data_IF_172110893747
#
_entry.id   IF_172110893747
#
_cell.length_a   1.000
_cell.length_b   1.000
_cell.length_c   1.000
_cell.angle_alpha   90.00
_cell.angle_beta   90.00
_cell.angle_gamma   90.00
#
_symmetry.space_group_name_H-M   'P 1'
#
loop_
_entity.id
_entity.type
_entity.pdbx_description
1 polymer ?
#
# COMPACT_ATOMS: atom_id res chain seq x y z
N UNK A 1 1.81 -0.79 -46.57
CA UNK A 1 2.34 -0.93 -45.36
C UNK A 1 1.61 -0.30 -44.22
N UNK A 2 1.02 -0.13 -44.32
CA UNK A 2 0.22 0.87 -43.02
C UNK A 2 -0.60 -0.11 -41.62
N UNK A 3 -0.82 -1.75 -42.13
CA UNK A 3 -1.73 -2.20 -41.03
C UNK A 3 -0.30 -2.79 -39.95
N UNK A 4 0.88 -2.85 -39.97
CA UNK A 4 1.98 -3.82 -38.78
C UNK A 4 1.88 -2.45 -37.79
N UNK A 5 2.02 -0.69 -38.10
CA UNK A 5 1.56 0.26 -37.41
C UNK A 5 0.69 0.02 -36.07
N UNK A 6 -0.61 -0.08 -37.03
CA UNK A 6 -1.96 -0.10 -35.81
C UNK A 6 -2.06 -1.14 -35.03
N UNK A 7 -1.18 -2.48 -34.98
CA UNK A 7 -1.28 -4.37 -34.19
C UNK A 7 -0.30 -3.54 -33.51
N UNK A 8 0.87 -3.10 -33.03
CA UNK A 8 1.70 -2.46 -32.49
C UNK A 8 1.22 -2.08 -31.45
N UNK A 9 0.81 -0.79 -31.98
CA UNK A 9 -0.01 0.72 -30.94
C UNK A 9 -0.89 -0.64 -30.13
N UNK A 10 -2.01 -1.52 -30.78
CA UNK A 10 -2.79 -1.69 -29.88
C UNK A 10 -2.29 -2.95 -29.15
N UNK A 11 -1.41 -3.63 -29.25
CA UNK A 11 -0.53 -4.44 -28.17
C UNK A 11 0.14 -3.48 -26.88
N UNK A 12 0.74 -2.56 -27.21
CA UNK A 12 1.13 -1.77 -26.45
C UNK A 12 -0.01 -1.41 -25.68
N UNK A 13 -1.33 -0.50 -25.75
CA UNK A 13 -2.18 -0.37 -25.01
C UNK A 13 -2.59 -1.46 -24.15
N UNK A 14 -2.62 -2.36 -24.20
CA UNK A 14 -3.19 -3.50 -23.81
C UNK A 14 -2.41 -3.98 -22.85
N UNK A 15 -1.02 -3.90 -23.20
CA UNK A 15 -0.06 -3.89 -21.72
C UNK A 15 -0.37 -2.83 -21.05
N UNK A 16 -0.44 -1.69 -21.21
CA UNK A 16 -0.41 -0.80 -20.01
C UNK A 16 -1.13 -0.46 -19.10
N UNK A 17 -2.68 -0.83 -19.95
CA UNK A 17 -3.61 -1.05 -19.15
C UNK A 17 -4.07 -2.40 -18.22
N UNK A 18 -3.28 -3.27 -18.24
CA UNK A 18 -2.63 -4.38 -17.52
C UNK A 18 -2.08 -4.06 -16.29
N UNK A 19 -1.28 -3.56 -16.79
CA UNK A 19 -0.18 -2.92 -15.64
C UNK A 19 -0.84 -1.46 -14.86
N UNK A 20 -1.54 -0.93 -15.27
CA UNK A 20 -2.81 0.30 -14.62
C UNK A 20 -3.20 -0.61 -13.66
N UNK A 21 -4.37 -1.00 -13.96
CA UNK A 21 -5.31 -2.45 -13.24
C UNK A 21 -4.78 -2.83 -12.24
N UNK A 22 -2.94 -3.23 -12.15
CA UNK A 22 -2.51 -3.74 -11.15
C UNK A 22 -2.13 -2.48 -10.02
N UNK A 23 -1.63 -1.60 -10.59
CA UNK A 23 -0.86 -0.77 -9.86
C UNK A 23 -1.77 0.28 -9.43
N UNK A 24 -2.85 0.67 -10.11
CA UNK A 24 -3.66 2.21 -9.36
C UNK A 24 -4.76 1.19 -8.21
N UNK A 25 -5.29 -0.22 -7.69
CA UNK A 25 -5.75 -0.30 -6.92
C UNK A 25 -4.70 -0.73 -5.46
N UNK A 26 -3.41 -1.46 -5.93
CA UNK A 26 -2.37 -0.66 -4.69
C UNK A 26 -2.03 0.47 -4.18
N UNK A 27 -1.88 1.55 -5.03
CA UNK A 27 -2.06 2.86 -4.80
C UNK A 27 -2.85 3.29 -3.91
N UNK A 28 -4.20 3.19 -4.10
CA UNK A 28 -5.24 3.46 -3.94
C UNK A 28 -5.04 2.82 -2.07
N UNK A 29 -5.00 1.40 -2.21
CA UNK A 29 -4.95 0.79 -0.82
C UNK A 29 -4.16 1.63 0.05
N UNK A 30 -2.89 1.61 -0.15
CA UNK A 30 -2.19 2.34 0.75
C UNK A 30 -2.73 3.80 1.69
N UNK A 31 -2.68 4.61 -0.08
CA UNK A 31 -3.69 6.05 0.71
C UNK A 31 -4.65 5.75 1.23
N UNK A 32 -5.78 5.03 1.38
CA UNK A 32 -6.54 4.60 1.93
C UNK A 32 -5.67 4.54 3.46
N UNK A 33 -4.73 3.48 3.55
CA UNK A 33 -4.18 2.85 4.74
C UNK A 33 -3.47 4.00 5.63
N UNK A 34 -2.97 4.85 5.08
CA UNK A 34 -2.43 5.57 5.54
C UNK A 34 -3.11 6.67 5.85
N UNK A 35 -3.99 7.20 5.19
CA UNK A 35 -5.49 8.34 5.67
C UNK A 35 -5.97 7.95 7.16
N UNK A 36 -6.24 6.31 7.61
CA UNK A 36 -6.68 5.74 8.00
C UNK A 36 -5.95 6.13 9.27
N UNK A 37 -4.64 5.31 9.16
CA UNK A 37 -3.06 5.14 10.88
C UNK A 37 -3.20 6.97 10.80
N UNK A 38 -3.23 7.72 9.96
CA UNK A 38 -2.83 9.09 10.67
C UNK A 38 -4.40 9.63 10.79
N UNK A 39 -5.41 9.34 10.70
CA UNK A 39 -6.56 9.32 11.67
C UNK A 39 -6.52 8.85 13.06
N UNK A 40 -6.08 7.94 13.50
CA UNK A 40 -5.68 7.13 14.70
C UNK A 40 -5.12 8.19 15.16
N UNK A 41 -3.68 8.44 14.90
CA UNK A 41 -3.21 9.12 15.55
C UNK A 41 -3.43 10.36 16.06
N UNK A 42 -4.15 10.88 15.02
CA UNK A 42 -4.70 12.75 15.37
C UNK A 42 -5.61 12.41 16.34
N UNK A 43 -6.70 11.28 16.45
CA UNK A 43 -7.20 10.99 17.66
C UNK A 43 -6.50 10.74 19.04
N UNK A 44 -5.62 9.97 19.08
CA UNK A 44 -4.69 10.31 20.15
C UNK A 44 -3.97 11.47 20.39
N UNK A 45 -3.64 12.32 19.61
CA UNK A 45 -3.12 13.44 20.06
C UNK A 45 -4.12 14.59 20.55
N UNK A 46 -5.31 14.36 19.63
CA UNK A 46 -6.19 15.37 20.58
C UNK A 46 -6.72 15.00 21.54
N UNK A 47 -6.76 13.60 22.11
CA UNK A 47 -7.52 13.02 23.33
C UNK A 47 -6.47 13.12 24.35
N UNK A 48 -4.84 13.54 23.83
CA UNK A 48 -3.81 14.03 24.77
C UNK A 48 -3.82 15.55 24.76
N UNK A 49 -4.19 15.97 24.06
CA UNK A 49 -4.41 17.84 24.19
C UNK A 49 -5.90 17.92 24.78
N UNK A 50 -6.86 17.37 24.84
CA UNK A 50 -7.93 17.61 25.72
C UNK A 50 -7.55 17.48 26.99
N UNK A 51 -7.17 16.03 27.11
CA UNK A 51 -6.62 15.88 28.68
C UNK A 51 -5.79 16.51 29.58
N UNK A 52 -4.68 17.50 28.43
CA UNK A 52 -4.06 18.31 29.08
C UNK A 52 -4.44 19.86 29.10
N UNK A 53 -6.03 20.28 28.60
CA UNK A 53 -6.23 21.37 28.84
C UNK A 53 -7.29 21.29 30.57
N UNK A 54 -7.91 19.91 30.68
CA UNK A 54 -8.38 19.61 31.84
C UNK A 54 -7.31 19.78 33.04
N UNK A 55 -6.32 19.28 32.71
CA UNK A 55 -5.22 19.19 34.12
C UNK A 55 -5.07 20.69 34.27
N UNK A 56 -4.90 21.42 33.11
CA UNK A 56 -4.54 23.06 33.21
C UNK A 56 -5.56 23.73 34.09
N UNK A 57 -6.83 23.19 33.55
CA UNK A 57 -8.03 24.15 34.33
C UNK A 57 -8.24 24.04 35.90
N UNK A 58 -7.10 22.41 36.24
CA UNK A 58 -7.38 22.59 37.75
C UNK A 58 -6.77 23.38 38.77
N UNK A 59 -7.15 24.21 39.06
CA UNK A 59 -5.92 25.05 40.21
C UNK A 59 -5.48 24.24 40.97
N UNK A 60 -6.18 23.13 41.71
CA UNK A 60 -5.45 22.57 42.78
C UNK A 60 -5.33 20.59 42.18
N UNK A 61 -4.16 20.42 41.95
CA UNK A 61 -3.86 18.92 41.39
C UNK A 61 -3.76 17.83 43.29
N UNK A 62 -5.11 18.08 43.23
CA UNK A 62 -4.76 17.21 44.40
C UNK A 62 -4.61 15.66 44.41
N UNK A 63 -3.39 14.89 43.80
CA UNK A 63 -2.83 13.84 43.73
C UNK A 63 -3.23 12.73 42.89
N UNK A 64 -2.45 11.76 42.39
CA UNK A 64 -2.74 10.73 41.85
C UNK A 64 -3.85 10.61 40.69
N UNK A 65 -4.73 10.39 42.37
CA UNK A 65 -6.03 9.90 42.21
C UNK A 65 -6.94 10.58 40.67
N UNK A 66 -6.63 11.97 41.34
CA UNK A 66 -7.76 12.82 39.95
C UNK A 66 -7.18 12.71 39.24
N UNK A 67 -5.46 12.45 38.45
CA UNK A 67 -5.34 12.09 36.69
C UNK A 67 -5.58 10.88 36.68
N UNK A 68 -5.79 9.83 37.58
CA UNK A 68 -6.12 8.31 37.35
C UNK A 68 -8.04 8.16 36.89
N UNK A 69 -8.58 8.98 37.90
CA UNK A 69 -9.82 8.80 37.42
C UNK A 69 -10.05 10.24 35.78
N UNK A 70 -9.35 10.66 35.13
CA UNK A 70 -9.22 11.93 34.19
C UNK A 70 -8.98 10.41 32.74
N UNK A 71 -7.78 9.90 33.06
CA UNK A 71 -7.19 9.07 32.52
C UNK A 71 -8.04 7.53 31.80
N UNK A 72 -9.39 7.42 33.05
CA UNK A 72 -10.60 6.20 32.85
C UNK A 72 -11.17 7.03 31.37
N UNK A 73 -11.15 8.42 31.87
CA UNK A 73 -12.62 8.76 30.58
C UNK A 73 -11.89 8.92 29.26
N UNK A 74 -12.72 8.09 28.11
CA UNK A 74 -12.58 8.11 26.85
C UNK A 74 -12.95 8.96 25.87
N UNK A 75 -13.97 10.06 26.77
CA UNK A 75 -14.93 10.86 25.84
C UNK A 75 -14.13 12.49 26.47
N UNK A 76 -12.95 12.77 26.89
CA UNK A 76 -12.92 13.87 27.45
C UNK A 76 -12.75 14.82 26.19
N UNK A 77 -13.62 16.37 26.50
CA UNK A 77 -13.75 17.23 25.75
C UNK A 77 -13.16 18.57 26.32
N UNK A 78 -12.81 19.50 25.11
CA UNK A 78 -11.59 20.35 25.37
C UNK A 78 -12.43 21.24 26.32
N UNK A 79 -11.53 21.44 27.47
CA UNK A 79 -11.25 22.74 28.43
C UNK A 79 -11.03 24.02 27.72
N UNK A 80 -11.87 24.87 27.84
CA UNK A 80 -11.96 25.69 27.02
C UNK A 80 -10.96 27.34 28.61
N UNK A 81 -11.29 26.85 29.73
CA UNK A 81 -10.32 27.21 30.38
C UNK A 81 -8.54 27.13 30.67
N UNK A 82 -8.92 25.86 30.48
CA UNK A 82 -7.30 25.36 30.13
C UNK A 82 -6.69 25.58 28.78
N UNK A 83 -7.16 25.54 28.10
CA UNK A 83 -7.13 25.85 26.69
C UNK A 83 -6.59 27.00 26.24
N UNK A 84 -6.88 28.00 27.18
CA UNK A 84 -6.70 29.63 27.33
C UNK A 84 -5.35 29.90 27.64
N UNK A 85 -5.31 28.89 29.06
CA UNK A 85 -3.41 29.09 29.71
C UNK A 85 -2.76 28.02 28.82
N UNK A 86 -2.83 27.14 28.12
CA UNK A 86 -1.66 26.75 27.67
C UNK A 86 -1.78 27.13 26.43
N UNK A 87 -2.89 28.41 25.27
CA UNK A 87 -2.51 28.98 24.25
C UNK A 87 -1.34 30.06 24.72
N UNK A 88 -1.74 30.57 26.03
CA UNK A 88 -0.92 31.94 27.11
C UNK A 88 0.55 31.71 27.12
N UNK A 89 0.59 30.19 27.61
CA UNK A 89 2.12 29.69 28.03
C UNK A 89 2.97 29.15 26.54
N UNK A 90 2.05 29.12 25.51
CA UNK A 90 2.80 28.71 23.69
C UNK A 90 2.62 27.24 23.81
N UNK A 91 1.93 26.59 24.86
CA UNK A 91 1.67 24.66 24.77
C UNK A 91 0.54 24.24 24.15
N UNK A 92 -0.47 25.48 22.95
CA UNK A 92 -1.63 24.90 22.74
C UNK A 92 -1.08 24.69 21.04
N UNK A 93 -0.94 23.59 20.32
CA UNK A 93 -1.14 23.92 18.82
C UNK A 93 0.45 24.36 18.11
N UNK A 94 1.48 24.41 19.24
CA UNK A 94 2.83 24.70 18.63
C UNK A 94 3.47 23.75 18.68
N UNK A 95 4.97 24.14 17.43
CA UNK A 95 5.93 23.42 17.48
C UNK A 95 6.92 23.13 18.81
N UNK A 96 7.17 23.82 19.94
CA UNK A 96 7.33 23.40 21.01
C UNK A 96 6.46 22.36 21.88
N UNK A 97 4.82 21.70 21.39
CA UNK A 97 4.01 21.19 22.29
C UNK A 97 5.18 19.38 21.94
N UNK A 98 5.17 18.73 22.59
CA UNK A 98 5.83 17.13 22.58
C UNK A 98 4.85 16.42 22.41
N UNK A 99 3.34 16.26 22.38
CA UNK A 99 2.27 15.70 22.20
C UNK A 99 2.89 15.58 20.12
N UNK A 100 2.60 17.22 19.87
CA UNK A 100 2.50 17.53 18.56
C UNK A 100 3.80 17.02 18.11
N UNK A 101 4.69 17.10 18.20
CA UNK A 101 5.95 16.33 17.61
C UNK A 101 6.01 14.96 17.83
N UNK A 102 5.57 14.28 18.73
CA UNK A 102 5.12 12.73 18.59
C UNK A 102 4.57 12.48 17.63
N UNK A 103 3.37 13.37 17.19
CA UNK A 103 1.78 13.41 16.15
C UNK A 103 2.82 13.25 14.91
N UNK A 104 3.69 14.26 14.52
CA UNK A 104 4.16 14.30 13.48
C UNK A 104 5.14 13.40 13.31
N UNK A 105 5.87 13.01 14.11
CA UNK A 105 6.69 11.71 14.25
C UNK A 105 6.63 10.59 13.27
N UNK A 106 5.42 10.16 14.40
CA UNK A 106 4.16 8.98 13.78
C UNK A 106 4.20 9.08 12.39
N UNK A 107 3.71 10.17 12.24
CA UNK A 107 2.92 10.30 10.84
C UNK A 107 4.07 10.01 9.94
N UNK A 108 4.98 10.89 10.07
CA UNK A 108 6.02 10.71 9.31
C UNK A 108 6.81 9.01 9.10
N UNK A 109 7.57 8.70 9.91
CA UNK A 109 7.90 7.06 10.08
C UNK A 109 6.71 5.98 9.68
N UNK A 110 5.50 6.37 9.48
CA UNK A 110 4.64 5.38 9.22
C UNK A 110 4.54 5.90 7.91
N UNK A 111 4.08 7.01 7.47
CA UNK A 111 4.14 6.96 5.98
C UNK A 111 5.67 6.76 5.20
N UNK A 112 6.78 6.76 5.56
CA UNK A 112 7.96 6.15 4.96
C UNK A 112 8.08 4.51 5.04
N UNK A 113 7.65 4.03 6.02
CA UNK A 113 7.33 2.39 5.77
C UNK A 113 6.88 2.35 4.92
N UNK A 114 5.26 2.76 4.97
CA UNK A 114 4.72 2.52 4.27
C UNK A 114 4.52 2.73 2.95
N UNK A 115 5.70 3.82 2.54
CA UNK A 115 5.89 3.84 1.28
C UNK A 115 7.21 2.88 1.10
N UNK A 116 8.12 2.38 1.46
CA UNK A 116 8.36 1.25 1.16
C UNK A 116 8.33 0.40 0.98
N UNK A 117 7.27 -0.46 1.96
CA UNK A 117 6.61 -1.59 1.44
C UNK A 117 5.86 -1.04 0.29
N UNK A 118 5.24 -0.23 -0.14
CA UNK A 118 4.09 0.06 -1.18
C UNK A 118 5.52 0.06 -2.70
N UNK A 119 6.40 0.13 -2.97
CA UNK A 119 7.07 0.27 -3.60
C UNK A 119 7.98 -1.16 -4.02
N UNK A 120 8.07 -2.00 -2.83
CA UNK A 120 8.70 -2.67 -2.46
C UNK A 120 7.41 -3.89 -3.33
N UNK A 121 6.01 -4.05 -3.14
CA UNK A 121 5.66 -4.36 -3.55
C UNK A 121 4.67 -4.54 -4.66
N UNK A 122 5.17 -3.35 -5.63
CA UNK A 122 4.74 -2.43 -6.90
C UNK A 122 6.03 -3.28 -7.54
N UNK A 123 7.43 -3.41 -7.27
CA UNK A 123 7.99 -4.28 -7.69
C UNK A 123 8.05 -5.36 -7.90
N UNK A 124 7.84 -6.22 -6.77
CA UNK A 124 7.48 -7.50 -7.07
C UNK A 124 6.30 -7.79 -7.93
N UNK A 125 5.22 -7.46 -8.03
CA UNK A 125 4.35 -7.43 -8.81
C UNK A 125 4.33 -7.54 -9.92
N UNK A 126 5.36 -6.43 -10.82
CA UNK A 126 6.18 -5.64 -11.73
C UNK A 126 7.07 -7.26 -12.40
N UNK A 127 7.79 -7.71 -11.79
CA UNK A 127 8.37 -8.26 -11.41
C UNK A 127 7.83 -9.65 -12.02
N UNK A 128 6.71 -10.45 -11.17
CA UNK A 128 5.87 -11.22 -11.17
C UNK A 128 5.33 -11.59 -12.64
N UNK A 129 4.61 -10.43 -13.21
CA UNK A 129 3.86 -9.97 -14.45
C UNK A 129 5.22 -10.43 -15.68
N UNK A 130 6.42 -9.68 -15.41
CA UNK A 130 6.84 -10.22 -16.69
C UNK A 130 7.46 -11.35 -16.78
N UNK A 131 7.67 -12.55 -15.46
CA UNK A 131 8.12 -13.44 -15.71
C UNK A 131 6.72 -14.51 -16.05
N UNK A 132 5.61 -14.35 -15.99
CA UNK A 132 4.59 -14.88 -16.40
C UNK A 132 4.21 -14.46 -17.74
N UNK A 133 4.50 -13.22 -18.38
CA UNK A 133 4.65 -12.97 -19.54
C UNK A 133 5.58 -13.50 -20.65
N UNK A 134 6.79 -13.76 -20.51
CA UNK A 134 8.13 -14.73 -20.78
C UNK A 134 7.39 -15.76 -20.57
N UNK A 135 6.91 -16.80 -20.04
CA UNK A 135 6.82 -17.88 -19.95
C UNK A 135 5.63 -18.51 -21.12
N UNK A 136 4.26 -17.05 -20.81
CA UNK A 136 3.28 -17.53 -21.95
C UNK A 136 4.37 -17.46 -23.31
N UNK A 137 5.16 -16.42 -23.82
CA UNK A 137 5.45 -16.58 -24.56
C UNK A 137 6.60 -17.98 -25.40
N UNK A 138 7.17 -18.16 -24.43
CA UNK A 138 7.81 -19.73 -24.81
C UNK A 138 6.60 -20.30 -24.98
N UNK A 139 5.60 -20.97 -24.40
CA UNK A 139 4.60 -22.10 -24.90
C UNK A 139 4.00 -20.95 -26.83
N UNK A 140 3.50 -20.11 -26.35
CA UNK A 140 3.45 -19.84 -28.15
C UNK A 140 4.32 -20.24 -29.13
N UNK A 141 5.82 -19.98 -28.77
CA UNK A 141 6.76 -20.18 -29.63
C UNK A 141 6.85 -21.28 -29.80
N UNK A 142 6.46 -22.71 -28.64
CA UNK A 142 6.81 -23.79 -29.02
C UNK A 142 5.47 -24.03 -29.82
N UNK A 143 4.16 -23.61 -29.61
CA UNK A 143 3.20 -24.03 -30.07
C UNK A 143 2.77 -23.90 -31.90
N UNK A 144 3.55 -22.40 -31.98
CA UNK A 144 4.00 -22.47 -33.41
C UNK A 144 5.03 -22.84 -34.35
N UNK A 145 6.19 -23.47 -33.27
CA UNK A 145 6.89 -24.64 -33.99
C UNK A 145 6.26 -25.76 -34.15
N UNK A 146 5.39 -26.53 -33.52
CA UNK A 146 4.65 -27.70 -33.74
C UNK A 146 3.77 -27.64 -34.81
N UNK A 147 2.74 -26.21 -35.05
CA UNK A 147 2.06 -25.89 -36.20
C UNK A 147 2.84 -25.96 -37.95
N UNK A 148 4.15 -25.40 -37.26
CA UNK A 148 5.14 -25.03 -38.71
C UNK A 148 5.29 -26.67 -39.07
N UNK A 149 5.69 -27.62 -38.25
CA UNK A 149 5.91 -28.85 -38.32
C UNK A 149 5.00 -29.59 -38.79
N UNK A 150 3.76 -29.70 -38.71
CA UNK A 150 2.00 -29.87 -38.62
C UNK A 150 2.19 -29.98 -40.56
N UNK A 151 2.26 -28.73 -40.48
CA UNK A 151 1.95 -27.60 -42.06
C UNK A 151 2.88 -28.49 -43.28
N UNK A 152 4.38 -28.65 -42.82
CA UNK A 152 5.52 -28.83 -43.58
C UNK A 152 5.45 -30.83 -43.77
N UNK A 153 3.78 -31.73 -43.20
CA UNK A 153 4.12 -33.12 -43.47
C UNK A 153 4.94 -33.72 -43.15
N UNK A 154 5.76 -33.36 -42.21
CA UNK A 154 6.60 -34.66 -41.56
C UNK A 154 6.20 -35.30 -40.24
N UNK A 155 4.66 -35.04 -39.75
CA UNK A 155 3.90 -35.62 -39.29
C UNK A 155 4.78 -37.33 -38.96
N UNK A 156 4.80 -37.82 -40.18
CA UNK A 156 5.23 -39.36 -39.75
C UNK A 156 6.89 -39.66 -39.27
N UNK A 157 7.72 -38.44 -39.39
CA UNK A 157 8.84 -38.56 -38.40
C UNK A 157 8.31 -38.45 -37.19
N UNK A 158 7.45 -37.71 -36.88
CA UNK A 158 7.10 -37.17 -34.79
C UNK A 158 6.67 -38.48 -34.17
N UNK A 159 5.75 -39.47 -35.44
CA UNK A 159 5.45 -40.26 -34.81
C UNK A 159 6.20 -41.69 -34.36
N UNK A 160 7.25 -41.68 -35.88
CA UNK A 160 8.32 -42.36 -35.79
C UNK A 160 9.24 -42.37 -34.28
N UNK A 161 9.17 -41.31 -33.67
CA UNK A 161 10.39 -41.30 -32.59
C UNK A 161 9.74 -40.94 -31.51
N UNK A 162 8.78 -40.86 -30.55
CA UNK A 162 8.04 -41.04 -29.36
C UNK A 162 7.51 -42.64 -29.68
N UNK A 163 8.65 -43.05 -28.80
CA UNK A 163 8.55 -44.16 -27.76
C UNK A 163 7.62 -43.75 -26.92
N UNK A 164 6.51 -45.08 -27.12
CA UNK A 164 4.76 -45.14 -26.67
C UNK A 164 4.65 -45.33 -25.18
N UNK A 165 6.24 -45.53 -24.58
CA UNK A 165 6.11 -45.66 -23.01
C UNK A 165 6.53 -43.83 -22.29
N UNK A 166 6.50 -42.72 -23.03
CA UNK A 166 7.00 -41.28 -22.63
C UNK A 166 5.12 -40.88 -22.35
N UNK A 167 4.03 -41.30 -23.26
CA UNK A 167 2.89 -41.17 -22.99
C UNK A 167 2.46 -41.15 -21.30
N UNK A 168 2.87 -42.44 -20.90
CA UNK A 168 2.08 -42.91 -19.52
C UNK A 168 2.33 -41.67 -18.35
N UNK A 169 3.32 -41.20 -18.50
CA UNK A 169 3.97 -40.29 -17.74
C UNK A 169 2.92 -38.14 -17.49
N UNK A 170 2.25 -38.21 -18.00
CA UNK A 170 1.56 -36.83 -18.92
C UNK A 170 0.15 -36.90 -18.10
#
# INVERSE_FOLDING_TARGET
MESGGKAVTKRYRKKITVVLSLVVPVIVLFAILNCFTTYVFYEDYKYKMNLMTEIAAKEEFSGLDAVSELLKDKDIETNEQGRQLLEQYGYWGNKGNAFYLQFWHQVMVTGAVSTVICVLLLTFLLYWKKKEDVCHQKILDQLEEILIRFRENKFDALLKTENPAELENL
#
